data_IF_313888970404
#
_entry.id   IF_313888970404
#
_cell.length_a   1.000
_cell.length_b   1.000
_cell.length_c   1.000
_cell.angle_alpha   90.00
_cell.angle_beta   90.00
_cell.angle_gamma   90.00
#
_symmetry.space_group_name_H-M   'P 1'
#
loop_
_entity.id
_entity.type
_entity.pdbx_description
1 polymer ?
#
# COMPACT_ATOMS: atom_id res chain seq x y z
N UNK A 1 -12.93 0.38 -17.40
CA UNK A 1 -13.46 0.48 -16.32
C UNK A 1 -13.81 2.29 -17.44
N UNK A 2 -14.92 2.80 -16.51
CA UNK A 2 -15.01 4.45 -16.37
C UNK A 2 -13.71 5.09 -16.04
N UNK A 3 -13.03 6.00 -16.49
CA UNK A 3 -12.46 6.53 -15.81
C UNK A 3 -12.29 7.04 -14.13
N UNK A 4 -13.92 7.99 -14.79
CA UNK A 4 -14.69 8.40 -13.58
C UNK A 4 -14.71 7.77 -12.48
N UNK A 5 -15.38 6.23 -12.57
CA UNK A 5 -15.86 5.57 -11.78
C UNK A 5 -14.42 4.53 -11.03
N UNK A 6 -13.71 4.75 -11.48
CA UNK A 6 -11.93 3.73 -10.58
C UNK A 6 -11.76 4.55 -9.67
N UNK A 7 -11.84 5.65 -9.07
CA UNK A 7 -11.66 6.50 -8.09
C UNK A 7 -12.74 6.03 -6.65
N UNK A 8 -13.79 5.55 -7.28
CA UNK A 8 -14.75 5.06 -6.36
C UNK A 8 -13.92 3.67 -5.63
N UNK A 9 -13.60 3.39 -6.21
CA UNK A 9 -12.46 1.88 -5.38
C UNK A 9 -11.69 2.50 -4.25
N UNK A 10 -11.26 3.52 -4.04
CA UNK A 10 -10.59 4.22 -2.77
C UNK A 10 -11.25 4.19 -1.80
N UNK A 11 -10.44 4.32 -0.59
CA UNK A 11 -10.82 4.34 0.83
C UNK A 11 -11.44 5.49 1.18
N UNK A 12 -12.53 5.74 1.77
CA UNK A 12 -13.32 7.44 1.76
C UNK A 12 -13.02 7.78 3.76
N UNK A 13 -13.25 9.07 3.73
CA UNK A 13 -13.19 9.26 5.09
C UNK A 13 -14.21 8.73 5.91
N UNK A 14 -15.62 8.03 5.34
CA UNK A 14 -16.37 7.31 6.20
C UNK A 14 -16.06 6.16 6.64
N UNK A 15 -15.42 5.15 5.57
CA UNK A 15 -14.78 3.93 6.19
C UNK A 15 -13.65 4.19 7.07
N UNK A 16 -13.19 4.84 7.49
CA UNK A 16 -12.11 4.91 8.96
C UNK A 16 -12.78 5.70 9.95
N UNK A 17 -11.95 4.81 11.25
CA UNK A 17 -12.78 5.88 12.44
C UNK A 17 -12.46 7.16 12.76
N UNK A 18 -13.06 7.85 13.60
CA UNK A 18 -13.09 9.29 13.83
C UNK A 18 -11.91 9.85 13.40
N UNK A 19 -11.84 11.09 13.02
CA UNK A 19 -11.52 12.13 12.55
C UNK A 19 -10.18 11.89 12.16
N UNK A 20 -10.09 11.15 10.21
CA UNK A 20 -9.14 11.36 9.44
C UNK A 20 -9.76 12.52 8.62
N UNK A 21 -8.66 13.27 7.84
CA UNK A 21 -8.98 14.00 7.21
C UNK A 21 -8.26 13.25 5.84
N UNK A 22 -8.87 13.96 4.22
CA UNK A 22 -8.21 13.40 3.04
C UNK A 22 -6.85 14.65 3.12
N UNK A 23 -5.76 13.93 2.21
CA UNK A 23 -4.53 14.73 2.21
C UNK A 23 -4.51 14.19 0.68
N UNK A 24 -3.63 15.28 -0.08
CA UNK A 24 -3.16 15.34 -1.33
C UNK A 24 -2.22 14.43 -1.54
N UNK A 25 -2.28 13.01 -1.69
CA UNK A 25 -1.32 12.04 -2.47
C UNK A 25 0.36 12.60 -2.44
N UNK A 26 1.32 13.67 -1.41
CA UNK A 26 2.38 14.31 -1.82
C UNK A 26 3.15 13.57 -2.23
N UNK A 27 4.22 14.26 -2.95
CA UNK A 27 5.32 13.84 -3.36
C UNK A 27 6.43 13.63 -2.05
N UNK A 28 5.99 14.07 -0.86
CA UNK A 28 6.55 13.76 0.10
C UNK A 28 7.14 12.44 0.28
N UNK A 29 6.35 11.47 0.03
CA UNK A 29 6.47 10.25 0.38
C UNK A 29 7.44 9.43 -1.11
N UNK A 30 8.13 9.64 -1.60
CA UNK A 30 8.90 9.16 -2.66
C UNK A 30 10.21 8.74 -2.47
N UNK A 31 10.21 7.50 -1.21
CA UNK A 31 11.41 7.39 -0.60
C UNK A 31 12.41 6.57 -1.99
N UNK A 32 13.35 6.91 -1.15
CA UNK A 32 14.81 6.31 -1.90
C UNK A 32 15.65 5.41 -1.02
N UNK A 33 15.84 4.20 -1.72
CA UNK A 33 16.99 3.75 -0.92
C UNK A 33 17.90 4.06 -0.67
N UNK A 34 18.67 3.56 0.29
CA UNK A 34 19.75 4.07 0.83
C UNK A 34 20.84 2.99 1.41
N UNK A 35 20.37 1.78 1.64
CA UNK A 35 21.24 0.90 2.09
C UNK A 35 20.29 -0.17 2.58
N UNK A 36 20.83 -1.50 3.06
CA UNK A 36 20.40 -2.85 3.81
C UNK A 36 20.48 -3.67 2.30
N UNK A 37 19.08 -4.93 2.47
CA UNK A 37 19.12 -5.59 1.83
C UNK A 37 18.58 -5.52 0.42
N UNK A 38 19.17 -5.82 -1.03
CA UNK A 38 18.99 -5.14 -2.12
C UNK A 38 17.46 -5.60 -2.61
N UNK A 39 16.43 -6.07 -1.82
CA UNK A 39 14.96 -6.33 -1.99
C UNK A 39 14.69 -5.16 -1.86
N UNK A 40 15.15 -4.19 -0.90
CA UNK A 40 14.75 -2.92 -0.38
C UNK A 40 14.85 -2.12 -1.38
N UNK A 41 15.53 -2.00 -2.55
CA UNK A 41 15.35 -0.89 -3.32
C UNK A 41 14.17 -1.81 -4.48
N UNK A 42 14.05 -2.89 -4.83
CA UNK A 42 12.80 -3.02 -5.08
C UNK A 42 11.50 -2.85 -4.70
N UNK A 43 11.34 -2.65 -3.25
CA UNK A 43 9.96 -2.22 -2.43
C UNK A 43 10.26 -0.69 -2.76
N UNK A 44 11.07 -0.33 -2.82
CA UNK A 44 10.81 0.79 -2.69
C UNK A 44 10.40 1.80 -4.67
N UNK A 45 11.14 0.90 -5.29
CA UNK A 45 11.04 0.94 -6.66
C UNK A 45 9.57 0.90 -7.00
N UNK A 46 9.18 -0.14 -6.57
CA UNK A 46 7.54 -0.49 -6.96
C UNK A 46 6.76 -0.20 -6.15
N UNK A 47 7.04 0.63 -4.67
CA UNK A 47 6.34 1.69 -3.84
C UNK A 47 6.04 2.72 -5.19
N UNK A 48 7.27 3.43 -5.52
CA UNK A 48 7.20 4.00 -6.22
C UNK A 48 6.04 5.00 -7.67
N UNK A 49 6.63 3.34 -8.15
CA UNK A 49 6.03 2.78 -9.42
C UNK A 49 4.21 2.97 -9.35
N UNK A 50 3.74 2.33 -8.57
CA UNK A 50 2.68 1.96 -7.45
C UNK A 50 1.65 3.28 -7.54
N UNK A 51 2.24 4.12 -6.48
CA UNK A 51 2.24 5.02 -6.12
C UNK A 51 1.70 6.38 -6.84
N UNK A 52 2.37 6.50 -7.91
CA UNK A 52 2.65 7.50 -9.42
C UNK A 52 1.56 6.93 -10.91
N UNK A 53 1.59 5.33 -9.95
CA UNK A 53 0.41 4.61 -11.84
C UNK A 53 1.49 4.34 -12.73
N UNK A 54 3.00 4.85 -13.09
CA UNK A 54 3.82 4.74 -14.00
C UNK A 54 4.21 3.37 -14.20
N UNK A 55 3.95 2.32 -13.98
CA UNK A 55 4.08 1.32 -15.04
C UNK A 55 3.54 0.82 -16.30
N UNK A 56 3.80 0.64 -17.25
CA UNK A 56 3.65 0.49 -18.54
C UNK A 56 2.34 0.21 -19.00
N UNK A 57 1.67 -1.00 -18.10
CA UNK A 57 0.74 -1.40 -18.15
C UNK A 57 -0.49 -1.31 -17.53
N UNK A 58 0.02 -0.20 -16.91
CA UNK A 58 -1.10 0.48 -15.96
C UNK A 58 -2.51 1.35 -16.64
N UNK A 59 -3.59 0.47 -16.77
CA UNK A 59 -4.74 1.54 -17.43
C UNK A 59 -5.69 2.10 -17.12
N UNK A 60 -5.62 2.10 -15.53
CA UNK A 60 -6.01 3.32 -14.36
C UNK A 60 -5.65 3.07 -13.07
N UNK A 61 -5.58 4.28 -12.72
CA UNK A 61 -5.03 4.24 -11.05
C UNK A 61 -5.67 5.23 -10.60
N UNK A 62 -5.69 5.13 -8.67
CA UNK A 62 -5.70 6.11 -7.96
C UNK A 62 -5.35 6.14 -6.90
N UNK A 63 -4.93 6.79 -6.34
CA UNK A 63 -4.61 7.29 -4.41
C UNK A 63 -5.32 7.87 -3.51
N UNK A 64 -5.17 7.49 -2.50
CA UNK A 64 -5.48 8.21 -1.35
C UNK A 64 -4.90 8.00 0.14
N UNK A 65 -4.72 9.63 0.64
CA UNK A 65 -4.01 9.29 1.72
C UNK A 65 -4.92 10.49 2.97
N UNK A 66 -4.87 10.01 3.63
CA UNK A 66 -5.17 9.97 5.40
C UNK A 66 -4.37 10.20 6.82
N UNK A 67 -4.80 11.54 7.16
CA UNK A 67 -3.75 11.76 8.46
C UNK A 67 -5.29 11.77 9.13
N UNK A 68 -4.74 11.88 10.96
CA UNK A 68 -6.00 12.31 11.80
C UNK A 68 -4.72 13.05 13.16
N UNK A 69 -5.29 13.61 13.70
CA UNK A 69 -4.82 14.58 14.25
C UNK A 69 -4.12 13.96 15.85
N UNK A 70 -3.90 12.60 15.91
CA UNK A 70 -2.66 12.19 16.94
C UNK A 70 -1.79 11.01 15.67
N UNK A 71 -1.61 11.48 14.85
CA UNK A 71 -0.49 11.32 14.06
C UNK A 71 -1.12 9.70 13.32
N UNK A 72 -1.97 9.01 13.25
CA UNK A 72 -2.00 8.00 12.34
C UNK A 72 -2.12 8.22 10.52
N UNK A 73 -1.77 7.34 10.00
CA UNK A 73 -2.10 7.15 8.41
C UNK A 73 -2.75 6.17 7.43
N UNK A 74 -3.64 6.68 6.86
CA UNK A 74 -4.22 5.25 5.97
C UNK A 74 -3.39 6.07 4.65
N UNK A 75 -3.06 5.30 4.11
CA UNK A 75 -2.74 5.26 2.05
C UNK A 75 -3.29 4.32 1.82
N UNK A 76 -3.85 4.62 0.85
CA UNK A 76 -4.64 3.82 -0.41
C UNK A 76 -4.41 3.44 -1.61
N UNK A 77 -3.95 2.58 -2.51
CA UNK A 77 -3.61 3.02 -3.81
C UNK A 77 -4.42 1.31 -4.15
N UNK A 78 -5.03 1.99 -5.16
CA UNK A 78 -5.84 1.03 -6.27
C UNK A 78 -5.16 1.24 -7.89
N UNK A 79 -4.44 0.10 -8.67
CA UNK A 79 -4.37 0.53 -10.37
C UNK A 79 -4.62 -1.35 -10.73
N UNK A 80 -5.00 -0.64 -11.89
CA UNK A 80 -5.40 -1.85 -12.76
C UNK A 80 -4.63 -2.41 -13.87
N UNK A 81 -4.00 -3.27 -14.17
CA UNK A 81 -3.16 -3.57 -15.22
C UNK A 81 -3.93 -4.53 -16.17
N UNK A 82 -3.62 -4.31 -17.73
CA UNK A 82 -3.74 -4.92 -18.41
C UNK A 82 -2.67 -6.61 -18.63
N UNK A 83 -2.92 -7.16 -20.01
CA UNK A 83 -1.88 -7.96 -19.87
C UNK A 83 -1.31 -9.47 -19.14
N UNK A 84 -1.92 -9.23 -18.15
CA UNK A 84 -1.58 -10.26 -16.99
C UNK A 84 -0.70 -9.78 -15.57
N UNK A 85 -0.05 -8.22 -15.76
CA UNK A 85 0.98 -7.68 -15.32
C UNK A 85 0.48 -7.21 -13.83
N UNK A 86 -1.00 -7.01 -12.98
CA UNK A 86 -1.44 -7.34 -12.00
C UNK A 86 -0.64 -8.46 -11.03
N UNK A 87 -0.57 -9.75 -11.94
CA UNK A 87 -0.48 -10.95 -11.07
C UNK A 87 1.38 -11.10 -11.13
N UNK A 88 1.94 -10.22 -12.52
CA UNK A 88 3.45 -10.19 -11.98
C UNK A 88 3.97 -9.22 -11.06
N UNK A 89 3.40 -7.80 -10.81
CA UNK A 89 3.44 -6.56 -9.87
C UNK A 89 3.49 -7.30 -8.16
N UNK A 90 1.94 -7.50 -8.44
CA UNK A 90 1.99 -8.61 -7.20
C UNK A 90 3.24 -9.30 -6.45
N UNK A 91 3.40 -10.34 -7.56
CA UNK A 91 4.30 -11.41 -7.29
C UNK A 91 5.65 -10.90 -7.27
N UNK A 92 6.39 -9.85 -8.25
CA UNK A 92 7.60 -8.81 -8.23
C UNK A 92 7.29 -8.50 -6.16
N UNK A 93 6.47 -7.82 -6.04
CA UNK A 93 5.77 -7.16 -4.71
C UNK A 93 6.41 -8.39 -3.68
N UNK A 94 5.52 -8.98 -3.30
CA UNK A 94 5.78 -10.45 -2.84
C UNK A 94 6.98 -10.64 -2.28
N UNK A 95 8.01 -11.33 -3.91
CA UNK A 95 9.28 -11.56 -3.58
C UNK A 95 10.06 -11.13 -2.78
N UNK A 96 10.21 -9.45 -3.48
CA UNK A 96 10.70 -8.58 -2.35
C UNK A 96 10.53 -8.11 -1.00
N UNK A 97 9.22 -8.09 -0.54
CA UNK A 97 8.61 -7.70 0.91
C UNK A 97 9.23 -9.21 1.55
N UNK A 98 9.25 -10.73 0.39
CA UNK A 98 9.53 -11.72 1.34
C UNK A 98 11.32 -11.83 1.80
N UNK A 99 12.27 -11.65 0.80
CA UNK A 99 13.14 -11.11 0.59
C UNK A 99 14.38 -10.60 1.40
N UNK A 100 13.53 -9.52 1.82
CA UNK A 100 14.09 -8.47 2.36
C UNK A 100 13.00 -8.49 3.77
N UNK A 101 14.76 -8.70 5.13
CA UNK A 101 14.34 -8.37 6.17
C UNK A 101 14.48 -7.13 7.08
N UNK A 102 14.92 -6.16 6.38
CA UNK A 102 15.87 -4.59 6.75
C UNK A 102 16.19 -3.95 5.82
N UNK A 103 15.66 -2.78 5.33
CA UNK A 103 16.52 -1.62 4.89
C UNK A 103 16.11 -0.61 5.62
N UNK A 104 17.38 0.78 4.97
CA UNK A 104 17.01 1.76 5.03
C UNK A 104 16.45 2.84 4.31
N UNK A 105 15.24 3.70 3.78
CA UNK A 105 14.97 4.57 2.91
C UNK A 105 15.14 6.10 3.38
N UNK A 106 15.36 6.66 2.02
CA UNK A 106 15.47 8.65 2.44
C UNK A 106 14.22 9.21 2.33
N UNK A 107 13.40 9.83 2.56
CA UNK A 107 12.18 10.42 2.20
C UNK A 107 12.27 12.37 1.30
N UNK A 108 11.75 12.97 0.92
CA UNK A 108 12.22 13.97 0.21
C UNK A 108 12.88 15.18 0.78
N UNK A 109 12.50 15.29 2.43
CA UNK A 109 12.88 15.72 3.26
C UNK A 109 14.10 15.74 4.16
N UNK A 110 14.42 14.82 3.80
CA UNK A 110 15.78 14.51 4.20
C UNK A 110 15.92 13.39 5.56
N UNK A 111 14.76 13.25 5.75
CA UNK A 111 14.39 12.13 7.04
C UNK A 111 14.71 10.62 6.34
N UNK A 112 15.43 10.22 7.56
CA UNK A 112 16.26 8.51 7.15
C UNK A 112 15.31 8.05 8.27
N UNK A 113 15.10 6.56 7.46
CA UNK A 113 13.78 5.11 8.29
C UNK A 113 14.53 4.37 8.29
N UNK A 114 14.84 4.06 8.96
CA UNK A 114 15.71 2.21 9.16
C UNK A 114 13.97 1.56 9.41
N UNK A 115 13.86 0.29 8.39
CA UNK A 115 12.58 -0.46 8.07
C UNK A 115 13.22 -1.85 8.54
N UNK A 116 12.56 -2.20 9.59
CA UNK A 116 12.89 -3.58 9.82
C UNK A 116 11.38 -4.78 9.79
N UNK A 117 11.13 -5.55 9.11
CA UNK A 117 10.61 -6.43 8.81
C UNK A 117 9.99 -7.33 9.98
N UNK A 118 8.72 -7.43 11.02
CA UNK A 118 8.81 -7.86 12.35
C UNK A 118 7.56 -9.23 11.74
N UNK A 119 6.67 -8.98 10.67
CA UNK A 119 5.81 -10.31 10.32
C UNK A 119 5.47 -9.92 8.74
N UNK A 120 5.11 -11.49 8.44
CA UNK A 120 4.45 -11.66 7.44
C UNK A 120 3.70 -12.67 7.32
N UNK A 121 2.09 -12.60 6.31
CA UNK A 121 1.59 -13.78 6.41
C UNK A 121 0.62 -13.71 5.58
N UNK A 122 -0.04 -14.78 4.84
CA UNK A 122 -1.06 -14.37 4.46
C UNK A 122 -2.16 -14.01 4.52
N UNK A 123 -2.93 -13.84 3.27
CA UNK A 123 -4.68 -12.55 3.75
C UNK A 123 -5.63 -13.73 2.77
N UNK A 124 -6.76 -14.36 3.06
CA UNK A 124 -7.34 -14.56 2.01
C UNK A 124 -8.79 -13.70 1.87
N UNK A 125 -8.25 -12.94 1.11
CA UNK A 125 -8.92 -11.66 0.15
C UNK A 125 -8.67 -11.85 -0.95
N UNK A 126 -9.83 -11.91 -1.52
CA UNK A 126 -9.25 -11.41 -3.26
C UNK A 126 -9.41 -12.75 -4.07
N UNK A 127 -8.05 -12.61 -4.67
CA UNK A 127 -7.46 -13.64 -5.66
C UNK A 127 -6.62 -14.37 -4.36
N UNK A 128 -6.53 -13.91 -3.22
CA UNK A 128 -5.10 -14.27 -1.93
C UNK A 128 -3.91 -13.42 -2.06
N UNK A 129 -3.95 -12.59 -1.10
CA UNK A 129 -2.81 -11.54 -0.69
C UNK A 129 -2.13 -12.16 0.41
N UNK A 130 -1.14 -11.28 0.63
CA UNK A 130 -0.36 -10.80 2.02
C UNK A 130 -0.51 -9.37 2.46
N UNK A 131 -0.29 -9.83 4.02
CA UNK A 131 -0.07 -8.73 5.13
C UNK A 131 1.34 -8.46 5.59
N UNK A 132 2.03 -7.98 5.62
CA UNK A 132 3.31 -7.27 6.06
C UNK A 132 3.21 -6.33 7.47
N UNK A 133 3.85 -6.70 8.30
CA UNK A 133 4.33 -5.83 9.41
C UNK A 133 5.68 -4.98 9.27
N UNK A 134 5.79 -4.02 9.52
CA UNK A 134 6.90 -3.14 9.36
C UNK A 134 7.21 -2.38 10.75
N UNK A 135 8.53 -2.11 11.20
CA UNK A 135 9.01 -1.15 12.37
C UNK A 135 10.22 -0.40 11.27
N UNK A 136 9.42 0.96 11.60
CA UNK A 136 10.29 1.87 11.11
C UNK A 136 11.00 2.86 12.13
N UNK A 137 12.13 3.03 12.36
CA UNK A 137 12.94 3.84 13.29
C UNK A 137 13.41 5.01 12.78
N UNK A 138 13.41 6.32 13.42
CA UNK A 138 14.03 7.09 13.10
C UNK A 138 14.35 8.22 14.12
N UNK A 139 15.44 8.44 14.57
CA UNK A 139 15.58 8.92 15.66
C UNK A 139 15.40 8.56 17.05
N UNK A 140 14.83 9.14 17.39
CA UNK A 140 13.79 8.65 18.77
C UNK A 140 12.74 8.21 18.59
N UNK A 141 11.99 8.02 17.65
CA UNK A 141 10.93 7.31 17.43
C UNK A 141 10.60 6.23 16.64
N UNK A 142 9.89 5.57 17.24
CA UNK A 142 9.28 3.96 16.47
C UNK A 142 7.83 4.41 16.12
N UNK A 143 7.95 3.75 14.35
CA UNK A 143 6.54 3.65 13.64
C UNK A 143 6.26 2.36 13.37
N UNK A 144 4.85 1.55 13.99
CA UNK A 144 5.16 0.74 13.23
C UNK A 144 3.20 0.95 12.01
N UNK A 145 3.85 -0.06 11.01
CA UNK A 145 3.17 0.12 10.05
C UNK A 145 2.93 -1.29 9.99
N UNK A 146 1.18 -1.51 9.23
CA UNK A 146 0.96 -2.70 8.26
C UNK A 146 0.91 -2.33 6.67
N UNK A 147 1.30 -3.35 6.21
CA UNK A 147 0.36 -3.12 4.80
C UNK A 147 -0.14 -4.10 4.23
N UNK A 148 -0.87 -4.50 3.67
CA UNK A 148 -2.12 -5.42 3.13
C UNK A 148 -1.98 -5.41 1.74
N UNK A 149 -1.37 -6.01 0.38
CA UNK A 149 -1.46 -6.56 -0.55
C UNK A 149 -2.03 -7.13 -1.32
N UNK A 150 -3.36 -6.83 -2.50
CA UNK A 150 -4.51 -8.18 -2.72
C UNK A 150 -4.52 -7.41 -3.91
N UNK A 151 -4.50 -8.57 -4.61
CA UNK A 151 -4.99 -8.36 -6.25
C UNK A 151 -6.05 -8.80 -6.63
N UNK A 152 -7.36 -8.56 -7.27
CA UNK A 152 -8.71 -8.78 -7.73
C UNK A 152 -9.21 -8.70 -9.02
N UNK A 153 -8.92 -9.19 -9.79
CA UNK A 153 -10.26 -9.17 -11.02
C UNK A 153 -8.99 -8.29 -12.11
N UNK A 154 -7.81 -8.32 -11.87
CA UNK A 154 -6.76 -7.87 -12.71
C UNK A 154 -6.43 -6.16 -12.02
N UNK A 155 -6.94 -6.09 -10.71
CA UNK A 155 -6.89 -4.71 -9.75
C UNK A 155 -5.75 -5.02 -8.92
N UNK A 156 -5.15 -3.93 -8.61
CA UNK A 156 -4.18 -4.52 -7.18
C UNK A 156 -4.55 -3.37 -6.24
N UNK A 157 -4.81 -4.06 -5.01
CA UNK A 157 -5.06 -3.20 -4.00
C UNK A 157 -3.86 -3.02 -3.17
N UNK A 158 -3.83 -1.93 -2.61
CA UNK A 158 -2.05 -1.89 -1.80
C UNK A 158 -2.98 -1.11 -0.63
N UNK A 159 -2.99 -1.34 0.55
CA UNK A 159 -3.22 -0.25 1.46
C UNK A 159 -1.90 -0.21 2.54
N UNK A 160 -1.17 1.07 3.22
CA UNK A 160 -0.78 0.95 3.87
C UNK A 160 -1.39 1.74 5.24
N UNK A 161 -1.20 0.99 6.57
CA UNK A 161 -1.28 1.94 7.84
C UNK A 161 -0.30 2.01 9.01
N UNK A 162 -0.60 2.98 9.59
CA UNK A 162 0.45 3.20 10.67
C UNK A 162 -1.10 3.63 11.95
N UNK A 163 -1.78 2.49 12.39
CA UNK A 163 -3.07 2.96 13.11
C UNK A 163 -2.85 1.62 14.12
N UNK A 164 -2.70 2.30 15.65
CA UNK A 164 -2.84 1.30 16.54
C UNK A 164 -3.52 -0.19 16.79
N UNK A 165 -4.40 -0.05 16.41
CA UNK A 165 -5.05 -1.35 16.25
C UNK A 165 -4.81 -1.76 14.91
N UNK A 166 -4.30 -3.61 15.64
CA UNK A 166 -3.50 -4.03 14.38
C UNK A 166 -4.85 -4.79 13.67
N UNK A 167 -6.22 -4.97 13.94
CA UNK A 167 -7.15 -5.53 13.14
C UNK A 167 -7.95 -4.96 11.91
N UNK A 168 -7.16 -3.59 12.40
CA UNK A 168 -7.86 -2.42 11.02
C UNK A 168 -7.36 -2.60 9.92
N UNK A 169 -6.20 -2.80 9.77
CA UNK A 169 -5.78 -3.16 8.30
C UNK A 169 -6.49 -4.50 7.39
N UNK A 170 -6.85 -5.44 8.08
CA UNK A 170 -7.94 -6.39 7.23
C UNK A 170 -9.41 -5.88 7.53
N UNK A 171 -9.91 -4.99 8.56
CA UNK A 171 -10.59 -4.60 7.84
C UNK A 171 -11.08 -3.70 6.90
N UNK A 172 -9.93 -2.58 6.40
CA UNK A 172 -9.88 -1.78 5.70
C UNK A 172 -9.80 -2.69 4.39
N UNK A 173 -8.61 -3.89 4.38
CA UNK A 173 -8.75 -4.35 3.14
C UNK A 173 -9.98 -5.24 2.38
N UNK A 174 -10.44 -5.29 3.60
CA UNK A 174 -12.23 -6.19 3.37
C UNK A 174 -12.68 -4.92 2.44
N UNK A 175 -13.31 -4.17 2.98
CA UNK A 175 -13.89 -3.08 2.71
C UNK A 175 -13.43 -2.72 1.24
N UNK A 176 -11.75 -2.87 0.61
CA UNK A 176 -11.65 -1.80 -0.68
C UNK A 176 -11.89 -3.10 -1.21
N UNK A 177 -11.84 -4.51 -1.40
CA UNK A 177 -12.07 -5.70 -1.77
C UNK A 177 -13.15 -6.04 -2.77
N UNK A 178 -14.55 -5.55 -1.00
CA UNK A 178 -15.84 -5.92 -1.71
C UNK A 178 -15.89 -4.66 -2.71
N UNK A 179 -15.50 -3.67 -2.57
CA UNK A 179 -15.91 -2.51 -3.82
C UNK A 179 -15.62 -3.22 -5.28
N UNK A 180 -14.57 -3.59 -4.65
CA UNK A 180 -13.80 -4.05 -6.77
C UNK A 180 -14.88 -5.68 -6.89
N UNK A 181 -15.07 -6.56 -5.97
CA UNK A 181 -16.46 -7.26 -6.19
C UNK A 181 -17.40 -6.38 -6.87
N UNK A 182 -18.32 -5.70 -6.27
CA UNK A 182 -19.35 -5.29 -6.89
C UNK A 182 -19.39 -4.22 -7.39
N UNK A 183 -18.35 -3.91 -8.35
CA UNK A 183 -17.83 -2.67 -9.32
C UNK A 183 -17.79 -3.58 -10.51
N UNK A 184 -17.20 -5.43 -10.75
CA UNK A 184 -16.99 -6.48 -11.24
C UNK A 184 -18.17 -7.28 -11.69
N UNK A 185 -18.95 -7.30 -10.29
CA UNK A 185 -19.81 -8.43 -10.09
C UNK A 185 -19.60 -9.42 -9.67
N UNK A 186 -18.08 -9.73 -9.69
CA UNK A 186 -18.05 -10.96 -9.29
C UNK A 186 -17.74 -11.31 -7.86
N UNK A 187 -19.01 -11.93 -7.37
CA UNK A 187 -19.26 -12.54 -5.91
C UNK A 187 -18.68 -13.71 -5.23
#
# INVERSE_FOLDING_TARGET
MDDAAFPQLLLNEEDLEESFYGEEPSAAYDPVFVSGDESGQAIVDLTNMLTHGTHPETTHHASALFTNIVGSVVFHHVAQFGNGACRQVYQELFDAVRDCAHYRMGLNDGVQLDITRVDLGPVELGDGGFVVRWLSTVDHFRIETAWVIVPKDGILNFINTRIPDGSEIHRLARIAIDRVANLTGTS
#
